data_IF_949753105767
#
_entry.id   IF_949753105767
#
_cell.length_a   1.000
_cell.length_b   1.000
_cell.length_c   1.000
_cell.angle_alpha   90.00
_cell.angle_beta   90.00
_cell.angle_gamma   90.00
#
_symmetry.space_group_name_H-M   'P 1'
#
loop_
_entity.id
_entity.type
_entity.pdbx_description
1 polymer ?
#
# COMPACT_ATOMS: atom_id res chain seq x y z
N UNK A 1 65.10 -11.99 -53.55
CA UNK A 1 64.37 -11.09 -53.14
C UNK A 1 62.64 -10.67 -53.03
N UNK A 2 61.81 -11.15 -53.96
CA UNK A 2 60.67 -11.39 -53.88
C UNK A 2 59.77 -12.59 -53.00
N UNK A 3 60.28 -13.53 -52.95
CA UNK A 3 60.12 -14.81 -51.88
C UNK A 3 60.46 -13.81 -49.86
N UNK A 4 61.36 -12.96 -49.95
CA UNK A 4 61.66 -11.85 -48.65
C UNK A 4 60.58 -11.24 -48.57
N UNK A 5 60.34 -10.36 -49.37
CA UNK A 5 58.94 -10.04 -49.24
C UNK A 5 57.64 -10.26 -48.65
N UNK A 6 57.56 -11.05 -49.14
CA UNK A 6 56.33 -12.12 -48.89
C UNK A 6 56.51 -12.60 -47.55
N UNK A 7 57.34 -13.15 -47.21
CA UNK A 7 57.55 -13.43 -45.68
C UNK A 7 57.58 -12.38 -45.25
N UNK A 8 58.25 -11.14 -45.10
CA UNK A 8 58.28 -10.16 -43.97
C UNK A 8 56.66 -9.73 -44.48
N UNK A 9 55.71 -9.41 -45.19
CA UNK A 9 54.34 -9.04 -45.37
C UNK A 9 53.27 -9.83 -44.20
N UNK A 10 53.47 -11.01 -44.46
CA UNK A 10 52.81 -12.15 -43.50
C UNK A 10 53.70 -11.83 -41.90
N UNK A 11 54.64 -11.69 -41.95
CA UNK A 11 55.11 -11.56 -40.50
C UNK A 11 54.23 -10.19 -39.91
N UNK A 12 54.56 -9.05 -40.57
CA UNK A 12 53.91 -7.58 -40.48
C UNK A 12 52.20 -8.22 -40.30
N UNK A 13 51.41 -8.59 -41.08
CA UNK A 13 50.18 -8.86 -40.88
C UNK A 13 49.87 -9.26 -39.40
N UNK A 14 50.93 -10.40 -39.06
CA UNK A 14 50.34 -11.20 -38.08
C UNK A 14 50.66 -11.20 -37.07
N UNK A 15 51.36 -9.54 -37.05
CA UNK A 15 51.87 -8.72 -35.61
C UNK A 15 50.66 -7.76 -35.47
N UNK A 16 50.31 -7.47 -36.57
CA UNK A 16 49.43 -6.37 -36.34
C UNK A 16 47.79 -7.11 -35.92
N UNK A 17 47.99 -8.09 -36.59
CA UNK A 17 46.80 -8.83 -35.31
C UNK A 17 46.96 -9.37 -34.10
N UNK A 18 47.70 -9.49 -34.13
CA UNK A 18 48.37 -9.68 -32.59
C UNK A 18 48.12 -8.86 -31.80
N UNK A 19 48.21 -7.07 -32.49
CA UNK A 19 47.53 -5.60 -31.78
C UNK A 19 46.71 -5.23 -31.44
N UNK A 20 45.61 -6.25 -32.47
CA UNK A 20 43.92 -6.12 -31.91
C UNK A 20 43.32 -6.65 -30.84
N UNK A 21 43.94 -8.34 -30.79
CA UNK A 21 43.08 -9.16 -29.70
C UNK A 21 43.93 -8.32 -28.76
N UNK A 22 42.83 -7.37 -28.15
CA UNK A 22 42.71 -6.67 -26.57
C UNK A 22 41.67 -7.67 -25.67
N UNK A 23 42.51 -8.52 -24.90
CA UNK A 23 41.54 -9.02 -24.25
C UNK A 23 40.12 -8.16 -23.93
N UNK A 24 39.26 -8.79 -24.12
CA UNK A 24 37.34 -8.23 -24.49
C UNK A 24 37.76 -8.00 -22.64
N UNK A 25 37.37 -6.79 -21.98
CA UNK A 25 37.44 -6.06 -20.65
C UNK A 25 36.41 -7.04 -20.46
N UNK A 26 36.03 -7.66 -19.21
CA UNK A 26 35.04 -8.02 -18.62
C UNK A 26 33.69 -7.12 -18.65
N UNK A 27 32.92 -6.62 -19.34
CA UNK A 27 32.02 -5.61 -19.06
C UNK A 27 31.50 -6.66 -17.89
N UNK A 28 32.49 -5.80 -16.71
CA UNK A 28 31.49 -5.69 -15.57
C UNK A 28 30.23 -5.34 -15.76
N UNK A 29 29.21 -6.29 -15.22
CA UNK A 29 27.89 -5.83 -14.90
C UNK A 29 27.34 -4.18 -14.26
N UNK A 30 27.46 -3.52 -14.57
CA UNK A 30 26.45 -2.52 -13.58
C UNK A 30 25.49 -3.29 -12.93
N UNK A 31 25.68 -3.21 -11.91
CA UNK A 31 24.62 -3.74 -10.78
C UNK A 31 23.94 -3.16 -10.48
N UNK A 32 22.67 -3.93 -12.08
CA UNK A 32 21.08 -3.31 -11.91
C UNK A 32 20.80 -3.39 -10.53
N UNK A 33 20.56 -2.67 -9.77
CA UNK A 33 19.95 -2.40 -8.46
C UNK A 33 18.40 -2.56 -8.77
N UNK A 34 17.98 -4.33 -8.30
CA UNK A 34 16.77 -4.73 -8.69
C UNK A 34 16.25 -3.88 -7.67
N UNK A 35 14.47 -2.96 -8.53
CA UNK A 35 13.54 -2.21 -8.15
C UNK A 35 13.17 -3.32 -6.86
N UNK A 36 13.26 -2.61 -5.83
CA UNK A 36 12.54 -3.79 -4.64
C UNK A 36 10.77 -4.14 -4.78
N UNK A 37 10.50 -5.09 -5.03
CA UNK A 37 8.96 -5.44 -5.55
C UNK A 37 8.15 -4.78 -3.93
N UNK A 38 7.17 -4.36 -4.17
CA UNK A 38 6.29 -4.00 -3.25
C UNK A 38 5.72 -5.25 -2.40
N UNK A 39 4.92 -5.17 -1.47
CA UNK A 39 4.27 -6.14 -0.99
C UNK A 39 3.08 -5.32 -0.28
N UNK A 40 1.92 -5.63 -0.41
CA UNK A 40 0.92 -4.65 0.44
C UNK A 40 0.35 -4.66 1.78
N UNK A 41 1.09 -6.60 1.88
CA UNK A 41 1.07 -7.21 3.41
C UNK A 41 1.86 -6.57 4.16
N UNK A 42 3.27 -6.04 3.56
CA UNK A 42 4.10 -5.73 4.40
C UNK A 42 3.98 -4.07 4.96
N UNK A 43 3.30 -3.18 4.18
CA UNK A 43 2.41 -1.92 4.24
C UNK A 43 1.45 -2.50 5.49
N UNK A 44 0.57 -3.42 5.53
CA UNK A 44 -0.93 -3.29 6.06
C UNK A 44 -0.24 -4.19 7.40
N UNK A 45 0.17 -4.95 7.60
CA UNK A 45 1.11 -5.48 8.84
C UNK A 45 1.64 -4.54 9.54
N UNK A 46 0.91 -3.55 10.56
CA UNK A 46 1.85 -2.98 11.60
C UNK A 46 0.30 -3.10 12.89
N UNK A 47 0.75 -2.65 13.71
CA UNK A 47 0.01 -2.15 14.85
C UNK A 47 -0.55 -1.03 15.32
N UNK A 48 0.13 -0.02 14.47
CA UNK A 48 -0.46 1.50 14.16
C UNK A 48 -1.90 1.67 13.21
N UNK A 49 -2.43 2.88 13.19
CA UNK A 49 -3.52 3.42 12.61
C UNK A 49 -2.68 4.01 11.15
N UNK A 50 -3.03 3.42 10.11
CA UNK A 50 -2.96 3.71 8.64
C UNK A 50 -3.70 4.61 7.95
N UNK A 51 -3.50 6.10 7.98
CA UNK A 51 -4.51 7.49 7.85
C UNK A 51 -4.39 7.03 6.27
N UNK A 52 -5.77 7.42 5.56
CA UNK A 52 -5.92 7.69 4.40
C UNK A 52 -5.35 9.97 4.34
N UNK A 53 -4.30 10.22 4.11
CA UNK A 53 -3.98 11.55 3.98
C UNK A 53 -4.55 12.25 3.19
N UNK A 54 -4.15 11.78 1.90
CA UNK A 54 -4.72 12.49 0.29
C UNK A 54 -5.76 11.45 -0.22
N UNK A 55 -6.49 11.35 -1.03
CA UNK A 55 -7.34 11.17 -1.78
C UNK A 55 -7.38 11.26 -3.08
N UNK A 56 -8.04 10.67 -4.28
CA UNK A 56 -8.30 11.18 -5.49
C UNK A 56 -9.93 10.88 -5.89
N UNK A 57 -10.80 10.24 -4.64
CA UNK A 57 -11.94 9.92 -4.59
C UNK A 57 -12.63 11.49 -3.86
N UNK A 58 -13.24 12.08 -5.09
CA UNK A 58 -13.42 12.94 -4.98
C UNK A 58 -14.95 12.32 -3.77
N UNK A 59 -15.31 12.61 -2.83
CA UNK A 59 -15.90 11.87 -1.89
C UNK A 59 -15.89 13.38 -0.29
N UNK A 60 -17.58 13.71 -0.07
CA UNK A 60 -17.52 14.17 1.58
C UNK A 60 -17.42 12.89 2.81
N UNK A 61 -15.83 12.97 2.42
CA UNK A 61 -15.58 12.05 3.70
C UNK A 61 -14.07 12.53 4.89
N UNK A 62 -14.21 12.32 5.41
CA UNK A 62 -12.62 13.05 6.58
C UNK A 62 -12.13 12.11 7.52
N UNK A 63 -10.91 12.37 8.01
CA UNK A 63 -10.46 11.50 8.91
C UNK A 63 -10.30 9.73 8.82
N UNK A 64 -10.31 9.65 7.54
CA UNK A 64 -10.34 7.76 6.97
C UNK A 64 -9.19 7.48 7.46
N UNK A 65 -9.58 6.18 8.74
CA UNK A 65 -8.36 5.58 9.26
C UNK A 65 -8.65 3.84 9.08
N UNK A 66 -8.04 2.82 9.07
CA UNK A 66 -7.90 1.90 8.99
C UNK A 66 -6.97 1.52 10.16
N UNK A 67 -7.48 0.55 11.07
CA UNK A 67 -7.15 -0.32 12.33
C UNK A 67 -7.11 -1.95 12.36
N UNK A 68 -5.96 -2.47 12.32
CA UNK A 68 -5.78 -3.53 12.16
C UNK A 68 -6.55 -4.53 13.14
N UNK A 69 -7.09 -5.25 13.03
CA UNK A 69 -7.63 -6.38 14.16
C UNK A 69 -7.00 -7.68 14.01
N UNK A 70 -6.33 -8.31 13.13
CA UNK A 70 -5.79 -9.29 12.93
C UNK A 70 -5.02 -9.18 11.58
N UNK A 71 -3.81 -10.69 10.96
CA UNK A 71 -3.51 -10.93 9.99
C UNK A 71 -3.03 -12.08 10.08
N UNK A 72 -3.58 -12.88 8.76
CA UNK A 72 -2.80 -14.36 8.53
C UNK A 72 -2.27 -14.62 7.15
N UNK A 73 -1.66 -15.56 7.05
CA UNK A 73 -1.01 -15.85 5.92
C UNK A 73 -1.86 -15.83 4.67
N UNK A 74 -3.13 -15.61 4.52
CA UNK A 74 -4.38 -15.92 3.54
C UNK A 74 -5.11 -14.05 3.68
N UNK A 75 -5.06 -13.66 4.61
CA UNK A 75 -6.44 -12.27 5.10
C UNK A 75 -5.84 -11.32 6.40
N UNK A 76 -6.06 -10.16 6.06
CA UNK A 76 -6.12 -9.00 7.03
C UNK A 76 -7.62 -8.75 7.48
N UNK A 77 -7.80 -8.91 8.50
CA UNK A 77 -9.07 -7.88 9.02
C UNK A 77 -8.50 -6.55 9.54
N UNK A 78 -9.20 -5.34 9.78
CA UNK A 78 -8.94 -4.14 10.01
C UNK A 78 -10.60 -3.52 10.20
N UNK A 79 -10.72 -2.43 11.18
CA UNK A 79 -11.56 -1.63 11.22
C UNK A 79 -11.24 -0.36 10.23
N UNK A 80 -12.08 0.16 9.26
CA UNK A 80 -12.24 1.03 8.44
C UNK A 80 -12.85 2.10 9.24
N UNK A 81 -12.66 3.12 9.62
CA UNK A 81 -13.77 4.39 10.75
C UNK A 81 -13.02 6.01 9.56
N UNK A 82 -13.95 6.38 9.21
CA UNK A 82 -14.31 7.97 8.84
C UNK A 82 -15.49 8.56 9.00
N UNK A 83 -15.52 10.05 9.19
CA UNK A 83 -16.18 10.86 9.52
C UNK A 83 -17.01 11.25 8.01
N UNK A 84 -18.53 11.80 8.15
CA UNK A 84 -18.65 11.92 7.20
C UNK A 84 -20.14 13.29 7.07
N UNK A 85 -21.12 13.37 6.52
CA UNK A 85 -22.24 14.52 7.27
C UNK A 85 -23.20 14.19 7.93
N UNK A 86 -23.20 12.73 8.15
CA UNK A 86 -24.27 11.50 9.24
C UNK A 86 -23.55 11.77 10.48
N UNK A 87 -22.15 11.49 10.41
CA UNK A 87 -20.86 11.44 12.16
C UNK A 87 -20.31 10.74 11.33
N UNK A 88 -19.70 9.87 12.37
CA UNK A 88 -18.75 8.95 12.01
C UNK A 88 -19.36 7.31 11.72
N UNK A 89 -18.93 6.81 10.58
CA UNK A 89 -18.90 5.61 10.18
C UNK A 89 -17.87 4.86 10.60
N UNK A 90 -18.46 3.24 11.09
CA UNK A 90 -17.51 2.45 10.98
C UNK A 90 -18.05 0.90 10.87
N UNK A 91 -16.50 0.41 9.87
CA UNK A 91 -16.89 -0.96 9.10
C UNK A 91 -15.77 -2.18 9.74
N UNK A 92 -15.94 -3.26 9.84
CA UNK A 92 -15.21 -4.23 10.04
C UNK A 92 -14.98 -4.60 7.85
N UNK A 93 -13.63 -4.76 7.80
CA UNK A 93 -13.43 -5.09 6.61
C UNK A 93 -12.48 -6.41 6.81
N UNK A 94 -12.79 -6.95 5.69
CA UNK A 94 -11.23 -8.53 5.15
C UNK A 94 -11.00 -8.22 3.87
N UNK A 95 -9.31 -8.16 3.95
CA UNK A 95 -8.57 -8.24 3.13
C UNK A 95 -8.07 -9.46 3.04
N UNK A 96 -8.06 -9.91 1.68
CA UNK A 96 -7.77 -11.28 0.88
C UNK A 96 -6.50 -11.57 0.04
N UNK A 97 -5.10 -11.81 1.01
CA UNK A 97 -4.11 -11.76 -0.13
C UNK A 97 -3.95 -12.45 -1.25
N UNK A 98 -3.70 -12.47 -2.55
CA UNK A 98 -3.70 -13.18 -3.50
C UNK A 98 -1.85 -13.63 -3.81
N UNK A 99 -1.97 -15.07 -3.55
CA UNK A 99 -0.51 -15.33 -3.18
C UNK A 99 0.67 -15.09 -4.43
N UNK A 100 0.42 -15.20 -5.85
CA UNK A 100 0.91 -15.06 -6.77
C UNK A 100 1.08 -13.31 -6.69
N UNK A 101 0.26 -12.55 -6.19
CA UNK A 101 -0.20 -11.06 -6.39
C UNK A 101 0.53 -10.33 -5.29
N UNK A 102 1.65 -10.18 -5.03
CA UNK A 102 2.22 -9.35 -3.66
C UNK A 102 2.06 -7.87 -3.43
N UNK A 103 1.22 -7.38 -4.51
CA UNK A 103 0.73 -5.69 -4.78
C UNK A 103 -0.98 -5.63 -4.31
N UNK A 104 -1.26 -6.68 -4.61
CA UNK A 104 -2.98 -7.14 -4.91
C UNK A 104 -3.68 -7.49 -3.76
N UNK A 105 -4.23 -6.89 -3.14
CA UNK A 105 -5.90 -7.71 -1.88
C UNK A 105 -7.30 -7.13 -2.69
N UNK A 106 -7.75 -8.17 -2.46
CA UNK A 106 -9.22 -8.19 -2.79
C UNK A 106 -10.02 -7.43 -1.29
N UNK A 107 -10.44 -6.40 -1.33
CA UNK A 107 -11.87 -6.13 0.04
C UNK A 107 -13.16 -6.46 0.13
N UNK A 108 -13.20 -7.12 1.00
CA UNK A 108 -14.94 -7.20 1.07
C UNK A 108 -15.15 -6.91 2.58
N UNK A 109 -16.56 -6.41 2.64
CA UNK A 109 -17.35 -6.14 3.95
C UNK A 109 -18.02 -8.24 4.12
N UNK A 110 -17.77 -8.08 5.54
CA UNK A 110 -18.41 -9.01 5.88
C UNK A 110 -20.03 -10.30 5.24
N UNK A 111 -20.70 -9.02 5.32
CA UNK A 111 -21.44 -9.22 4.33
C UNK A 111 -21.53 -9.80 2.58
N UNK A 112 -20.59 -9.29 2.20
CA UNK A 112 -19.94 -9.29 0.66
C UNK A 112 -20.68 -8.35 -0.22
N UNK A 113 -21.64 -7.38 0.66
CA UNK A 113 -22.04 -6.25 -0.03
C UNK A 113 -20.78 -5.35 -0.96
N UNK A 114 -19.68 -4.61 -0.28
CA UNK A 114 -19.25 -4.00 -0.27
C UNK A 114 -17.86 -4.89 -0.87
N UNK A 115 -17.61 -4.51 -2.33
CA UNK A 115 -15.89 -5.42 -3.09
C UNK A 115 -15.55 -4.37 -3.57
N UNK A 116 -14.14 -4.21 -3.22
CA UNK A 116 -13.14 -3.74 -4.24
C UNK A 116 -11.56 -4.19 -4.21
N UNK A 117 -10.88 -3.48 -5.13
CA UNK A 117 -9.73 -4.26 -4.92
C UNK A 117 -8.51 -3.00 -4.95
N UNK A 118 -7.46 -3.10 -4.23
CA UNK A 118 -6.35 -2.46 -3.71
C UNK A 118 -5.52 -3.32 -4.56
N UNK A 119 -4.19 -2.23 -5.11
CA UNK A 119 -2.96 -2.69 -6.03
C UNK A 119 -2.21 -1.30 -5.11
N UNK A 120 -1.33 -2.04 -4.69
CA UNK A 120 -0.01 -1.10 -4.01
C UNK A 120 1.24 -0.40 -4.72
N UNK A 121 1.14 0.47 -5.55
CA UNK A 121 1.51 1.13 -6.48
C UNK A 121 2.94 1.44 -6.25
N UNK A 122 3.10 2.21 -4.88
CA UNK A 122 4.33 2.75 -4.27
C UNK A 122 4.41 2.57 -2.12
N UNK A 123 5.95 2.43 -2.15
CA UNK A 123 5.90 2.12 -0.52
C UNK A 123 7.24 2.72 -0.64
N UNK A 124 6.99 3.10 0.63
CA UNK A 124 8.53 4.06 0.92
C UNK A 124 9.23 2.80 1.87
N UNK A 125 10.64 3.27 1.96
CA UNK A 125 11.70 1.71 2.51
C UNK A 125 11.39 1.75 3.87
N UNK A 126 10.95 2.53 4.93
CA UNK A 126 10.28 2.47 6.04
C UNK A 126 8.99 2.31 6.22
N UNK A 127 8.63 1.97 4.90
CA UNK A 127 7.17 1.72 4.85
C UNK A 127 6.05 2.77 6.29
N UNK A 128 6.41 4.13 6.37
CA UNK A 128 6.06 4.61 6.76
C UNK A 128 4.69 5.56 6.04
N UNK A 129 4.74 5.57 4.76
CA UNK A 129 4.01 6.12 3.51
C UNK A 129 3.82 4.65 2.38
N UNK A 130 2.27 4.73 2.06
CA UNK A 130 2.38 4.48 0.38
C UNK A 130 0.98 4.73 -0.58
N UNK A 131 1.09 4.33 -1.47
CA UNK A 131 0.29 4.96 -2.87
C UNK A 131 -0.12 3.99 -3.35
N UNK A 132 -1.47 3.33 -2.85
CA UNK A 132 -2.45 2.87 -3.02
C UNK A 132 -3.84 2.74 -4.17
N UNK A 133 -3.75 2.13 -5.53
CA UNK A 133 -5.08 2.07 -6.26
C UNK A 133 -6.01 1.26 -5.93
N UNK A 134 -7.23 2.01 -5.29
CA UNK A 134 -8.43 1.38 -5.38
C UNK A 134 -9.35 1.14 -6.89
N UNK A 135 -10.17 0.19 -6.99
CA UNK A 135 -10.65 -0.21 -7.81
C UNK A 135 -12.13 -0.68 -7.67
N UNK A 136 -12.89 0.29 -8.01
CA UNK A 136 -14.47 0.12 -7.18
C UNK A 136 -14.92 -0.27 -8.63
N UNK A 137 -15.60 -1.65 -8.60
CA UNK A 137 -16.89 -2.08 -9.69
C UNK A 137 -18.50 -1.23 -9.44
N UNK A 138 -18.59 -0.70 -8.45
CA UNK A 138 -20.01 0.03 -8.33
C UNK A 138 -20.20 1.08 -9.14
N UNK A 139 -19.34 1.90 -10.42
CA UNK A 139 -19.70 2.55 -11.21
C UNK A 139 -19.14 2.68 -12.47
N UNK A 140 -19.16 1.32 -13.16
CA UNK A 140 -18.08 1.35 -14.30
C UNK A 140 -16.76 1.02 -14.76
N UNK A 141 -15.95 0.17 -12.95
CA UNK A 141 -14.87 0.42 -13.06
C UNK A 141 -14.24 1.67 -12.85
N UNK A 142 -14.29 2.16 -11.83
CA UNK A 142 -13.40 3.48 -11.25
C UNK A 142 -12.15 3.08 -10.26
N UNK A 143 -11.22 3.49 -10.92
CA UNK A 143 -9.45 3.58 -10.14
C UNK A 143 -9.49 5.12 -9.57
N UNK A 144 -9.23 4.84 -7.92
CA UNK A 144 -8.93 6.15 -7.25
C UNK A 144 -8.03 5.71 -6.82
N UNK A 145 -6.61 6.44 -6.18
CA UNK A 145 -5.76 6.64 -5.55
C UNK A 145 -5.63 7.38 -3.96
N UNK A 146 -4.97 6.77 -3.38
CA UNK A 146 -5.12 7.20 -1.85
C UNK A 146 -3.21 6.90 -1.36
N UNK A 147 -3.31 8.49 -0.98
CA UNK A 147 -1.87 8.19 -0.45
C UNK A 147 -2.25 7.96 1.34
N UNK A 148 -1.58 6.45 1.48
CA UNK A 148 -1.61 5.95 3.24
C UNK A 148 -0.60 6.38 4.09
N UNK A 149 -0.94 6.52 5.13
CA UNK A 149 0.23 7.08 6.04
C UNK A 149 0.32 6.32 7.51
N UNK A 150 1.28 5.80 7.91
CA UNK A 150 1.48 5.04 9.39
C UNK A 150 1.24 6.05 10.50
N UNK A 151 0.33 6.06 11.28
CA UNK A 151 0.38 6.71 12.62
C UNK A 151 1.92 7.61 13.11
N UNK A 152 3.00 6.83 12.92
CA UNK A 152 4.21 7.16 13.42
C UNK A 152 4.90 8.26 12.60
N UNK A 153 4.54 7.77 11.00
CA UNK A 153 5.17 8.92 10.09
C UNK A 153 4.47 10.19 9.99
N UNK A 154 3.51 10.37 10.79
CA UNK A 154 2.87 11.57 10.53
C UNK A 154 3.40 12.77 11.52
N UNK A 155 4.20 12.21 12.37
CA UNK A 155 4.66 13.23 13.47
C UNK A 155 6.20 14.03 12.36
N UNK A 156 6.75 13.63 11.30
CA UNK A 156 7.68 13.83 11.11
C UNK A 156 7.12 14.24 9.33
N UNK A 157 6.39 14.58 9.70
CA UNK A 157 6.10 14.99 7.83
C UNK A 157 5.37 13.45 7.20
N UNK A 158 4.87 14.12 6.09
CA UNK A 158 5.10 13.49 4.57
C UNK A 158 6.23 13.55 4.00
N UNK A 159 6.92 11.82 3.91
CA UNK A 159 7.94 12.61 2.66
C UNK A 159 7.53 12.69 1.62
N UNK A 160 8.63 13.69 0.97
CA UNK A 160 8.34 14.94 -0.33
C UNK A 160 8.70 13.13 -1.37
N UNK A 161 9.13 12.25 -1.21
CA UNK A 161 8.99 10.98 -2.24
C UNK A 161 7.74 10.40 -2.18
N UNK A 162 6.92 10.43 -1.27
CA UNK A 162 5.79 9.80 -0.92
C UNK A 162 4.47 10.81 -1.53
N UNK A 163 4.69 11.84 -1.72
CA UNK A 163 3.85 13.29 -2.22
C UNK A 163 3.81 12.71 -3.70
N UNK A 164 5.36 12.79 -4.00
CA UNK A 164 5.87 12.91 -5.40
C UNK A 164 5.36 11.75 -5.86
N UNK A 165 4.94 10.87 -5.27
CA UNK A 165 4.48 9.26 -6.26
C UNK A 165 3.11 9.91 -6.27
N UNK A 166 2.22 10.16 -5.18
CA UNK A 166 0.91 10.18 -5.75
C UNK A 166 0.44 11.46 -6.52
N UNK A 167 1.02 12.45 -6.53
CA UNK A 167 0.67 13.65 -7.81
C UNK A 167 1.21 13.23 -9.09
N UNK A 168 2.04 12.32 -8.89
CA UNK A 168 1.99 11.88 -10.76
C UNK A 168 0.86 10.97 -11.06
N UNK A 169 0.14 10.92 -10.36
CA UNK A 169 -1.28 9.77 -10.34
C UNK A 169 -2.35 10.85 -10.40
N UNK A 170 -2.03 11.41 -9.54
CA UNK A 170 -3.50 12.73 -8.92
C UNK A 170 -2.95 13.97 -8.71
N UNK A 171 -2.75 14.89 -9.80
CA UNK A 171 -2.85 16.26 -10.27
C UNK A 171 -3.41 16.75 -9.00
N UNK A 172 -4.73 16.73 -8.77
CA UNK A 172 -5.79 17.03 -7.78
C UNK A 172 -6.39 16.26 -6.83
N UNK A 173 -5.65 16.03 -5.83
CA UNK A 173 -6.10 15.12 -4.33
C UNK A 173 -6.86 16.14 -3.78
N UNK A 174 -7.50 15.38 -2.72
CA UNK A 174 -8.47 15.87 -1.99
C UNK A 174 -7.56 15.73 -0.56
N UNK A 175 -6.82 16.50 0.51
CA UNK A 175 -6.72 16.53 1.96
C UNK A 175 -7.48 16.14 2.95
N UNK A 176 -7.82 14.43 3.08
CA UNK A 176 -8.91 14.15 4.30
C UNK A 176 -8.41 13.93 5.63
N UNK A 177 -7.05 13.70 6.29
CA UNK A 177 -6.26 14.08 6.89
C UNK A 177 -6.02 15.13 7.81
N UNK A 178 -6.20 15.45 8.89
CA UNK A 178 -5.92 16.57 9.41
C UNK A 178 -5.39 16.39 11.27
N UNK A 179 -4.91 16.70 12.00
CA UNK A 179 -4.21 16.28 12.96
C UNK A 179 -5.57 16.32 14.43
N UNK A 180 -6.76 16.72 14.19
CA UNK A 180 -7.88 16.58 15.12
C UNK A 180 -8.74 15.18 14.74
N UNK A 181 -8.42 14.59 13.60
CA UNK A 181 -8.61 13.15 12.87
C UNK A 181 -8.26 12.32 14.15
N UNK A 182 -7.55 12.54 14.83
CA UNK A 182 -6.77 11.36 15.72
C UNK A 182 -8.10 11.33 16.84
N UNK A 183 -8.52 12.61 17.33
CA UNK A 183 -9.98 11.75 18.10
C UNK A 183 -10.69 10.68 17.79
N UNK A 184 -10.74 10.45 16.38
CA UNK A 184 -11.83 9.10 15.64
C UNK A 184 -10.99 7.94 16.74
N UNK A 185 -10.16 7.87 17.22
CA UNK A 185 -9.44 6.74 17.67
C UNK A 185 -10.27 6.49 19.06
N UNK A 186 -9.92 7.74 20.02
CA UNK A 186 -10.39 7.87 21.27
C UNK A 186 -11.82 6.97 21.69
N UNK A 187 -12.34 7.11 20.41
CA UNK A 187 -13.93 5.86 20.84
C UNK A 187 -14.45 4.81 20.15
N UNK A 188 -12.63 3.93 20.56
CA UNK A 188 -12.50 2.45 20.30
C UNK A 188 -12.93 1.61 20.94
N UNK A 189 -14.15 0.80 21.09
CA UNK A 189 -13.94 -0.82 20.63
C UNK A 189 -15.79 -1.18 20.19
N UNK A 190 -15.32 -1.66 18.94
CA UNK A 190 -16.57 -2.60 18.60
C UNK A 190 -15.93 -3.77 18.73
N UNK A 191 -16.72 -4.45 20.00
CA UNK A 191 -16.17 -5.41 20.87
C UNK A 191 -17.26 -7.02 19.57
N UNK A 192 -16.07 -7.24 19.01
CA UNK A 192 -16.50 -8.69 18.27
C UNK A 192 -17.06 -9.59 19.03
N UNK A 193 -18.66 -9.11 19.81
CA UNK A 193 -19.31 -10.52 20.21
C UNK A 193 -19.02 -12.20 19.40
N UNK A 194 -18.26 -12.26 20.24
CA UNK A 194 -18.62 -13.99 20.03
C UNK A 194 -20.03 -14.63 21.23
N UNK A 195 -20.87 -15.30 20.24
CA UNK A 195 -21.87 -15.59 21.14
C UNK A 195 -21.83 -16.72 21.75
N UNK A 196 -21.48 -16.35 23.37
CA UNK A 196 -22.16 -17.65 24.29
C UNK A 196 -22.96 -16.79 25.71
N UNK A 197 -24.25 -17.17 26.01
CA UNK A 197 -24.32 -17.16 27.32
C UNK A 197 -24.20 -16.32 28.53
N UNK A 198 -25.79 -15.15 28.40
CA UNK A 198 -26.09 -15.21 29.74
C UNK A 198 -25.94 -14.21 30.60
N UNK A 199 -26.33 -12.90 30.88
CA UNK A 199 -26.83 -12.69 32.10
C UNK A 199 -27.79 -11.15 32.03
N UNK A 200 -29.04 -11.97 32.51
CA UNK A 200 -30.19 -10.50 32.91
C UNK A 200 -29.73 -9.39 33.49
N UNK A 201 -29.83 -8.70 33.32
CA UNK A 201 -29.86 -7.23 34.04
C UNK A 201 -31.00 -6.93 34.97
N UNK A 202 -30.84 -7.77 36.22
CA UNK A 202 -31.91 -7.37 36.87
C UNK A 202 -31.71 -5.81 37.58
N UNK A 203 -33.03 -5.13 37.47
CA UNK A 203 -33.36 -3.76 37.91
C UNK A 203 -34.32 -3.19 36.83
N UNK A 204 -35.26 -3.67 36.81
CA UNK A 204 -36.48 -2.87 36.10
C UNK A 204 -37.40 -2.24 37.59
N UNK A 205 -37.58 -0.93 37.60
CA UNK A 205 -38.04 -0.30 38.88
C UNK A 205 -39.75 -0.66 38.73
N UNK A 206 -40.56 -2.00 39.61
CA UNK A 206 -41.63 -2.08 39.60
C UNK A 206 -42.57 0.04 39.94
N UNK A 207 -43.50 0.07 39.41
CA UNK A 207 -44.56 0.74 40.15
C UNK A 207 -45.75 0.56 38.95
N UNK A 208 -47.18 0.29 39.95
CA UNK A 208 -48.18 -0.18 39.81
C UNK A 208 -49.32 1.03 39.01
N UNK A 209 -50.45 0.32 38.10
CA UNK A 209 -51.41 1.32 38.11
C UNK A 209 -52.35 1.78 38.43
N UNK A 210 -52.28 2.93 38.68
CA UNK A 210 -53.46 3.75 38.62
C UNK A 210 -54.34 4.18 37.47
#
# INVERSE_FOLDING_TARGET
MKRLCAVAMVVCLVLLFALCLKPTQSFSFLPFKRKKAYDIRKFLNTEEPIWTYNTSMRANVWCEVSVKVNVTDSSIFFTRSSYDRKGRTTALLEGKFVSDRKKHMDMSSPDGVYTLNEDIVYMSDDRGCAVIMVTSSFDGQKETFDLRVRNSSLASGITEKCQRKFNKRVPEGQVIYKPQCQRILDRGEVVVGNTEQGLIPANAPSWTPL
#
